data_IF_671990684307
#
_entry.id   IF_671990684307
#
_cell.length_a   1.000
_cell.length_b   1.000
_cell.length_c   1.000
_cell.angle_alpha   90.00
_cell.angle_beta   90.00
_cell.angle_gamma   90.00
#
_symmetry.space_group_name_H-M   'P 1'
#
loop_
_entity.id
_entity.type
_entity.pdbx_description
1 polymer ?
#
# COMPACT_ATOMS: atom_id res chain seq x y z
N UNK A 1 14.93 8.52 15.42
CA UNK A 1 13.92 7.50 13.68
C UNK A 1 14.03 6.56 14.57
N UNK A 2 12.80 6.13 14.45
CA UNK A 2 12.54 4.66 14.61
C UNK A 2 11.61 3.54 13.54
N UNK A 3 12.62 2.92 13.48
CA UNK A 3 11.94 2.18 11.62
C UNK A 3 10.52 1.49 12.54
N UNK A 4 10.00 1.45 11.88
CA UNK A 4 8.79 0.73 11.81
C UNK A 4 8.83 -0.80 11.50
N UNK A 5 8.24 -1.53 12.12
CA UNK A 5 8.08 -3.14 11.75
C UNK A 5 7.58 -3.15 10.39
N UNK A 6 7.83 -4.35 9.86
CA UNK A 6 7.19 -4.63 8.31
C UNK A 6 5.31 -4.81 8.49
N UNK A 7 5.11 -5.34 9.78
CA UNK A 7 3.55 -4.77 9.82
C UNK A 7 3.01 -3.51 9.71
N UNK A 8 4.10 -2.44 10.49
CA UNK A 8 3.48 -1.04 10.63
C UNK A 8 3.52 -0.42 9.25
N UNK A 9 4.89 -0.62 8.39
CA UNK A 9 4.92 -0.31 7.32
C UNK A 9 3.29 -0.69 6.51
N UNK A 10 3.25 -1.90 6.25
CA UNK A 10 1.83 -2.11 5.54
C UNK A 10 0.68 -1.75 6.22
N UNK A 11 0.44 -1.76 7.54
CA UNK A 11 -0.40 -0.72 7.73
C UNK A 11 -1.10 0.71 7.51
N UNK A 12 0.37 1.48 7.58
CA UNK A 12 0.66 2.70 6.79
C UNK A 12 0.15 2.71 5.65
N UNK A 13 0.67 2.07 4.65
CA UNK A 13 1.31 2.33 2.98
C UNK A 13 -0.04 1.65 2.42
N UNK A 14 -0.84 0.61 2.68
CA UNK A 14 -2.05 0.02 2.22
C UNK A 14 -3.34 0.86 2.34
N UNK A 15 -3.41 1.48 3.09
CA UNK A 15 -4.78 2.48 2.83
C UNK A 15 -4.98 3.30 1.54
N UNK A 16 -3.33 3.91 1.71
CA UNK A 16 -3.21 5.02 0.34
C UNK A 16 -2.89 3.85 -0.86
N UNK A 17 -2.13 2.85 -1.23
CA UNK A 17 -2.26 2.20 -2.07
C UNK A 17 -3.21 1.58 -2.95
N UNK A 18 -4.32 0.88 -1.76
CA UNK A 18 -5.58 0.87 -2.07
C UNK A 18 -6.55 1.91 -2.51
N UNK A 19 -6.48 2.96 -2.04
CA UNK A 19 -7.26 4.30 -3.00
C UNK A 19 -7.11 4.69 -3.94
N UNK A 20 -5.23 4.69 -4.13
CA UNK A 20 -5.31 5.11 -5.43
C UNK A 20 -5.14 4.35 -6.81
N UNK A 21 -4.93 3.24 -5.89
CA UNK A 21 -5.17 2.09 -6.89
C UNK A 21 -6.75 1.96 -7.48
N UNK A 22 -7.93 1.84 -7.01
CA UNK A 22 -9.23 2.73 -7.06
C UNK A 22 -9.16 4.19 -7.75
N UNK A 23 -8.60 4.85 -7.50
CA UNK A 23 -8.32 6.15 -8.25
C UNK A 23 -8.19 6.16 -9.68
N UNK A 24 -6.67 5.32 -9.72
CA UNK A 24 -6.23 4.60 -11.28
C UNK A 24 -6.87 3.82 -11.87
N UNK A 25 -7.39 2.70 -11.32
CA UNK A 25 -7.88 1.80 -12.37
C UNK A 25 -9.25 1.81 -12.24
N UNK A 26 -9.94 2.95 -11.81
CA UNK A 26 -11.37 3.38 -11.78
C UNK A 26 -12.31 1.96 -11.29
N UNK A 27 -13.11 2.93 -10.66
CA UNK A 27 -14.12 1.83 -9.45
C UNK A 27 -15.16 0.80 -10.45
N UNK A 28 -15.58 0.67 -11.26
CA UNK A 28 -15.79 -0.42 -11.63
C UNK A 28 -14.89 -1.68 -11.90
N UNK A 29 -13.51 -1.61 -12.41
CA UNK A 29 -12.29 -2.54 -12.57
C UNK A 29 -12.17 -2.61 -10.60
N UNK A 30 -12.01 -1.65 -9.75
CA UNK A 30 -11.56 -1.90 -8.70
C UNK A 30 -12.71 -3.02 -7.46
N UNK A 31 -13.76 -2.85 -8.39
CA UNK A 31 -15.28 -3.00 -7.39
C UNK A 31 -15.33 -4.53 -7.97
N UNK A 32 -14.54 -5.01 -9.15
CA UNK A 32 -14.89 -6.00 -9.34
C UNK A 32 -13.77 -6.98 -9.02
N UNK A 33 -12.45 -6.48 -8.70
CA UNK A 33 -11.55 -6.86 -7.69
C UNK A 33 -11.81 -7.40 -6.21
N UNK A 34 -12.36 -6.00 -5.62
CA UNK A 34 -12.82 -5.44 -4.01
C UNK A 34 -14.15 -5.18 -4.35
N UNK A 35 -15.26 -6.47 -4.15
CA UNK A 35 -16.03 -5.62 -4.05
C UNK A 35 -16.73 -4.67 -2.62
N UNK A 36 -16.10 -5.13 -1.57
CA UNK A 36 -16.30 -4.72 -0.42
C UNK A 36 -15.57 -3.11 -0.23
N UNK A 37 -15.11 -2.75 -1.87
CA UNK A 37 -14.11 -1.80 -1.91
C UNK A 37 -12.58 -1.64 -1.41
N UNK A 38 -12.65 -0.59 -0.86
CA UNK A 38 -11.02 -0.12 -0.09
C UNK A 38 -10.94 -0.84 0.76
N UNK A 39 -12.01 -0.87 2.15
CA UNK A 39 -11.97 -1.65 2.83
C UNK A 39 -11.29 -3.08 2.95
N UNK A 40 -11.88 -3.53 1.46
CA UNK A 40 -11.34 -5.43 1.67
C UNK A 40 -10.27 -5.16 0.41
N UNK A 41 -10.01 -4.24 0.06
CA UNK A 41 -8.79 -4.13 -0.06
C UNK A 41 -7.79 -4.28 0.58
N UNK A 42 -7.86 -3.26 1.39
CA UNK A 42 -6.86 -3.07 3.13
C UNK A 42 -7.05 -4.42 3.91
N UNK A 43 -7.95 -4.72 3.85
CA UNK A 43 -8.35 -6.27 4.81
C UNK A 43 -7.62 -7.25 4.13
N UNK A 44 -7.61 -7.63 2.54
CA UNK A 44 -7.38 -8.74 1.83
C UNK A 44 -5.98 -8.15 2.09
N UNK A 45 -4.94 -7.06 1.40
CA UNK A 45 -3.80 -6.94 2.11
C UNK A 45 -3.05 -7.25 3.03
N UNK A 46 -3.55 -6.77 3.83
CA UNK A 46 -2.91 -6.84 5.32
C UNK A 46 -2.99 -8.42 5.33
N UNK A 47 -4.27 -8.68 5.43
CA UNK A 47 -4.23 -10.45 5.52
C UNK A 47 -3.17 -11.41 4.69
N UNK A 48 -2.79 -11.18 3.80
CA UNK A 48 -2.14 -11.96 2.62
C UNK A 48 -0.74 -11.57 3.32
N UNK A 49 -0.44 -10.35 3.20
CA UNK A 49 0.76 -9.86 3.84
C UNK A 49 1.43 -10.67 5.38
N UNK A 50 0.71 -10.76 5.80
CA UNK A 50 0.34 -11.52 7.03
C UNK A 50 0.50 -13.06 7.27
N UNK A 51 -0.36 -13.34 6.09
CA UNK A 51 0.17 -14.99 5.66
C UNK A 51 1.68 -15.45 5.32
N UNK A 52 1.95 -14.61 4.11
CA UNK A 52 3.59 -14.45 3.74
C UNK A 52 4.55 -14.31 4.41
N UNK A 53 4.37 -13.63 5.53
CA UNK A 53 5.84 -12.88 6.09
C UNK A 53 5.01 -13.33 7.82
N UNK A 54 4.63 -14.00 7.89
CA UNK A 54 4.32 -14.10 9.52
C UNK A 54 5.71 -14.69 10.20
N UNK A 55 6.74 -15.06 9.93
CA UNK A 55 7.51 -15.02 10.50
C UNK A 55 8.77 -14.10 10.31
N UNK A 56 8.10 -12.97 9.59
CA UNK A 56 9.08 -11.35 9.68
C UNK A 56 8.38 -10.44 9.80
N UNK A 57 7.02 -10.46 10.19
CA UNK A 57 6.26 -9.33 11.01
C UNK A 57 6.64 -8.35 11.62
N UNK A 58 7.98 -9.18 12.54
CA UNK A 58 8.73 -7.84 13.81
C UNK A 58 9.78 -7.35 13.07
N UNK A 59 9.93 -7.98 11.42
CA UNK A 59 11.56 -7.44 11.09
C UNK A 59 11.33 -5.83 11.09
N UNK A 60 12.20 -5.19 11.44
CA UNK A 60 12.53 -3.59 11.21
C UNK A 60 12.62 -3.31 9.83
N UNK A 61 11.36 -2.77 9.07
CA UNK A 61 11.63 -2.22 7.87
C UNK A 61 13.03 -1.36 7.72
N UNK A 62 13.89 -1.07 6.62
CA UNK A 62 14.99 -0.87 5.98
C UNK A 62 15.01 0.88 6.02
N UNK A 63 13.54 1.20 5.83
CA UNK A 63 13.06 2.66 5.97
C UNK A 63 12.35 3.41 7.53
N UNK A 64 12.60 4.29 7.58
CA UNK A 64 12.46 4.83 8.93
C UNK A 64 10.95 5.64 8.36
N UNK A 65 10.74 6.15 9.58
CA UNK A 65 8.51 6.31 9.21
C UNK A 65 8.62 7.38 8.55
N UNK A 66 9.47 8.16 8.22
CA UNK A 66 9.09 9.46 7.68
C UNK A 66 9.73 9.40 6.10
N UNK A 67 10.80 8.18 6.11
CA UNK A 67 10.67 8.17 5.11
C UNK A 67 9.40 7.56 4.20
N UNK A 68 8.66 6.27 4.96
CA UNK A 68 7.69 5.61 4.61
C UNK A 68 6.35 6.98 4.25
N UNK A 69 6.49 8.00 4.96
CA UNK A 69 5.37 8.72 5.20
C UNK A 69 5.47 9.43 3.49
N UNK A 70 6.90 9.71 3.54
CA UNK A 70 6.90 10.64 2.18
C UNK A 70 6.81 10.30 1.07
N UNK A 71 7.23 8.81 1.37
CA UNK A 71 7.15 8.00 -0.26
C UNK A 71 5.30 7.75 -0.63
N UNK A 72 4.76 7.62 0.46
CA UNK A 72 2.97 7.37 0.21
C UNK A 72 2.31 9.06 0.03
N UNK A 73 3.32 9.95 0.55
CA UNK A 73 2.46 11.77 0.37
C UNK A 73 3.09 11.75 -1.14
N UNK A 74 4.07 11.33 -2.13
CA UNK A 74 4.29 11.10 -3.35
C UNK A 74 3.73 10.12 -3.94
N UNK A 75 3.70 9.13 -3.78
CA UNK A 75 2.49 8.18 -4.46
C UNK A 75 1.40 8.38 -4.57
N UNK A 76 0.66 9.05 -3.34
CA UNK A 76 -0.73 9.90 -3.66
C UNK A 76 -1.33 10.63 -4.65
N UNK A 77 0.11 11.75 -4.39
CA UNK A 77 -0.09 12.95 -5.19
C UNK A 77 0.70 12.37 -6.70
N UNK A 78 1.00 11.32 -7.11
CA UNK A 78 1.36 11.05 -8.59
C UNK A 78 0.36 10.56 -9.54
N UNK A 79 0.37 11.08 -10.79
CA UNK A 79 -0.62 10.63 -11.57
C UNK A 79 -0.88 9.33 -11.52
N UNK A 80 -1.86 8.67 -12.47
CA UNK A 80 -1.77 7.52 -12.67
C UNK A 80 -1.13 7.20 -13.88
N UNK A 81 -0.73 6.48 -14.33
CA UNK A 81 0.43 5.70 -15.05
C UNK A 81 -1.17 5.44 -16.54
N UNK A 82 -0.19 5.55 -17.35
CA UNK A 82 -1.14 5.18 -19.01
C UNK A 82 -1.86 3.94 -18.96
N UNK A 83 -2.97 4.13 -18.94
CA UNK A 83 -3.99 2.80 -19.24
C UNK A 83 -4.80 2.45 -17.61
N UNK A 84 -4.38 3.60 -16.64
CA UNK A 84 -4.72 3.03 -14.74
C UNK A 84 -3.98 2.73 -14.45
N UNK A 85 -2.68 2.66 -14.48
CA UNK A 85 -1.66 2.20 -13.92
C UNK A 85 -1.15 2.62 -12.60
N UNK A 86 -1.41 1.84 -11.66
CA UNK A 86 -0.20 2.20 -10.30
C UNK A 86 0.71 3.61 -10.67
N UNK A 87 1.26 4.52 -9.82
CA UNK A 87 2.46 5.04 -10.18
C UNK A 87 3.56 3.68 -9.50
N UNK A 88 4.55 3.61 -10.24
CA UNK A 88 5.61 2.76 -9.28
C UNK A 88 5.79 3.66 -7.83
N UNK A 89 5.49 2.86 -6.70
CA UNK A 89 5.80 2.80 -5.58
C UNK A 89 7.38 3.43 -5.28
N UNK A 90 7.90 4.72 -5.15
CA UNK A 90 9.39 5.26 -5.06
C UNK A 90 9.66 4.91 -4.15
N UNK A 91 9.74 4.08 -3.05
CA UNK A 91 9.92 3.60 -2.12
C UNK A 91 10.55 2.04 -2.58
N UNK A 92 11.74 2.03 -2.43
CA UNK A 92 12.72 0.67 -2.35
C UNK A 92 13.09 0.11 -1.13
N UNK A 93 11.64 0.51 -0.66
CA UNK A 93 11.61 -0.39 0.65
C UNK A 93 10.44 -1.67 0.73
#
# INVERSE_FOLDING_TARGET
MTNPSAEEVVNKTTPTICAKTKECSGDAKFTLAFPGGVDECITKTKDEFRKKNADKLDATSVCTDDEVDKCMKDFSAAACGAGGALPPVPCGC
#
